data_IF_165246183083
#
_entry.id   IF_165246183083
#
_cell.length_a   1.000
_cell.length_b   1.000
_cell.length_c   1.000
_cell.angle_alpha   90.00
_cell.angle_beta   90.00
_cell.angle_gamma   90.00
#
_symmetry.space_group_name_H-M   'P 1'
#
loop_
_entity.id
_entity.type
_entity.pdbx_description
1 polymer ?
#
# COMPACT_ATOMS: atom_id res chain seq x y z
N UNK A 1 -10.40 -6.78 11.93
CA UNK A 1 -9.39 -7.44 11.64
C UNK A 1 -8.36 -6.09 11.89
N UNK A 2 -7.19 -6.53 12.03
CA UNK A 2 -5.69 -5.50 12.64
C UNK A 2 -5.32 -5.59 11.35
N UNK A 3 -4.52 -3.87 10.98
CA UNK A 3 -3.48 -4.21 10.06
C UNK A 3 -2.45 -5.41 9.78
N UNK A 4 -1.64 -5.33 10.99
CA UNK A 4 -0.70 -6.15 11.47
C UNK A 4 -1.02 -7.86 10.93
N UNK A 5 -2.34 -8.02 11.13
CA UNK A 5 -2.76 -9.43 10.21
C UNK A 5 -2.99 -9.51 9.59
N UNK A 6 -2.95 -8.56 8.39
CA UNK A 6 -2.75 -7.97 6.84
C UNK A 6 -1.33 -8.49 6.53
N UNK A 7 -0.20 -7.17 7.27
CA UNK A 7 0.78 -7.81 7.11
C UNK A 7 1.96 -9.24 7.15
N UNK A 8 1.02 -9.95 8.08
CA UNK A 8 1.42 -11.19 8.44
C UNK A 8 1.23 -12.37 7.54
N UNK A 9 0.60 -11.88 6.62
CA UNK A 9 0.10 -12.80 5.24
C UNK A 9 1.39 -12.31 3.93
N UNK A 10 1.44 -11.04 4.23
CA UNK A 10 2.96 -10.50 2.99
C UNK A 10 4.27 -10.59 3.30
N UNK A 11 5.19 -10.40 2.60
CA UNK A 11 6.68 -10.24 2.62
C UNK A 11 6.64 -9.37 3.70
N UNK A 12 7.73 -9.72 4.18
CA UNK A 12 7.51 -8.58 5.27
C UNK A 12 8.73 -7.29 4.56
N UNK A 13 8.60 -6.02 5.22
CA UNK A 13 9.29 -4.69 5.28
C UNK A 13 8.20 -4.01 3.51
N UNK A 14 9.31 -3.09 3.28
CA UNK A 14 9.01 -2.46 2.16
C UNK A 14 9.99 -2.11 0.99
N UNK A 15 9.43 -2.16 -0.39
CA UNK A 15 10.31 -2.32 -1.03
C UNK A 15 10.31 -0.85 -1.10
N UNK A 16 11.79 -0.26 -1.46
CA UNK A 16 12.54 1.20 -1.40
C UNK A 16 13.23 1.51 -2.26
N UNK A 17 13.61 2.56 -2.77
CA UNK A 17 13.97 3.45 -4.16
C UNK A 17 14.85 4.42 -3.36
N UNK A 18 16.21 4.89 -4.24
CA UNK A 18 16.72 6.16 -3.68
C UNK A 18 16.11 7.27 -4.43
N UNK A 19 15.98 8.51 -3.89
CA UNK A 19 15.94 10.08 -4.44
C UNK A 19 16.31 10.22 -5.73
N UNK A 20 17.84 9.71 -6.10
CA UNK A 20 18.30 9.72 -7.19
C UNK A 20 18.26 8.85 -8.54
N UNK A 21 17.35 7.70 -8.32
CA UNK A 21 16.72 7.31 -9.36
C UNK A 21 15.76 7.36 -10.23
N UNK A 22 15.36 7.25 -11.69
CA UNK A 22 14.77 7.89 -12.47
C UNK A 22 13.31 7.42 -13.10
N UNK A 23 12.40 7.59 -12.93
CA UNK A 23 11.37 7.34 -13.25
C UNK A 23 10.59 6.04 -13.69
N UNK A 24 12.02 6.59 -15.43
CA UNK A 24 11.84 4.60 -16.10
C UNK A 24 12.50 3.60 -15.07
N UNK A 25 13.38 3.73 -14.55
CA UNK A 25 13.80 3.03 -13.55
C UNK A 25 12.79 2.46 -12.21
N UNK A 26 11.72 3.18 -11.81
CA UNK A 26 11.30 2.65 -10.87
C UNK A 26 9.95 2.04 -11.44
N UNK A 27 9.89 2.85 -12.87
CA UNK A 27 8.45 1.62 -13.50
C UNK A 27 9.13 0.54 -14.13
N UNK A 28 10.38 0.03 -14.37
CA UNK A 28 10.73 -1.35 -14.44
C UNK A 28 10.62 -1.78 -13.02
N UNK A 29 10.66 -1.52 -12.19
CA UNK A 29 10.79 -2.19 -11.07
C UNK A 29 9.37 -2.75 -10.56
N UNK A 30 8.54 -1.33 -11.07
CA UNK A 30 7.44 -2.29 -10.73
C UNK A 30 6.66 -2.85 -11.38
N UNK A 31 6.96 -2.99 -13.07
CA UNK A 31 6.73 -3.85 -14.15
C UNK A 31 7.03 -5.36 -13.19
N UNK A 32 8.42 -5.58 -13.04
CA UNK A 32 9.49 -7.03 -13.04
C UNK A 32 8.68 -7.37 -11.71
N UNK A 33 8.55 -6.75 -10.30
CA UNK A 33 7.75 -7.15 -9.43
C UNK A 33 6.58 -7.03 -9.16
N UNK A 34 5.41 -6.90 -10.20
CA UNK A 34 3.91 -6.90 -10.54
C UNK A 34 3.83 -5.68 -9.05
N UNK A 35 4.37 -4.86 -8.30
CA UNK A 35 4.18 -3.97 -7.64
C UNK A 35 3.25 -2.11 -8.66
N UNK A 36 2.92 -1.32 -7.81
CA UNK A 36 2.50 -0.32 -7.84
C UNK A 36 3.20 0.92 -6.76
N UNK A 37 3.61 0.46 -5.87
CA UNK A 37 4.31 1.42 -4.71
C UNK A 37 5.17 1.37 -4.04
N UNK A 38 6.49 2.40 -4.12
CA UNK A 38 7.77 2.66 -3.27
C UNK A 38 7.86 3.47 -1.87
N UNK A 39 8.76 3.21 -1.16
CA UNK A 39 9.22 4.12 -0.28
C UNK A 39 10.69 4.79 -0.96
N UNK A 40 10.76 6.15 -0.99
CA UNK A 40 11.99 6.56 -1.13
C UNK A 40 12.67 6.76 -0.47
N UNK A 41 13.94 6.00 0.55
CA UNK A 41 14.89 6.70 1.44
C UNK A 41 16.46 6.70 0.91
N UNK A 42 17.18 7.09 1.32
CA UNK A 42 18.84 6.93 1.27
C UNK A 42 19.23 5.67 2.26
N UNK A 43 18.29 5.22 3.52
CA UNK A 43 19.17 4.02 4.27
C UNK A 43 18.13 3.52 4.64
N UNK A 44 18.10 1.89 4.57
CA UNK A 44 16.91 0.88 5.71
C UNK A 44 16.63 2.07 6.83
N UNK A 45 15.19 2.02 6.57
CA UNK A 45 14.34 2.26 7.94
C UNK A 45 13.98 3.45 8.01
N UNK A 46 15.10 5.00 6.91
CA UNK A 46 14.86 5.91 6.42
C UNK A 46 13.10 6.30 5.86
N UNK A 47 12.49 7.20 5.27
CA UNK A 47 11.27 7.65 4.61
C UNK A 47 11.28 9.12 4.79
N UNK A 48 12.02 9.33 3.36
CA UNK A 48 11.72 10.24 2.52
C UNK A 48 10.40 11.34 1.80
N UNK A 49 9.92 9.91 1.38
CA UNK A 49 8.64 9.73 0.75
C UNK A 49 8.05 8.73 0.19
N UNK A 50 7.06 8.75 -1.02
CA UNK A 50 6.68 7.26 -1.60
C UNK A 50 6.72 8.15 -2.90
N UNK A 51 6.01 7.00 -3.85
CA UNK A 51 6.69 6.93 -5.50
C UNK A 51 5.45 5.56 -5.62
N UNK A 52 4.25 6.28 -6.26
CA UNK A 52 3.10 5.12 -6.34
C UNK A 52 3.07 5.63 -8.05
N UNK A 53 2.24 4.60 -9.38
CA UNK A 53 2.00 4.81 -10.42
C UNK A 53 0.92 5.95 -11.03
N UNK A 54 0.22 6.06 -9.93
CA UNK A 54 -0.50 7.57 -10.07
C UNK A 54 0.69 8.52 -10.20
N UNK A 55 1.70 8.93 -9.23
CA UNK A 55 2.55 9.86 -9.47
C UNK A 55 3.23 10.09 -10.87
N UNK A 56 3.74 8.83 -11.28
CA UNK A 56 4.31 8.92 -12.38
C UNK A 56 3.31 9.07 -13.60
N UNK A 57 1.79 9.10 -14.01
CA UNK A 57 0.82 9.31 -14.31
C UNK A 57 0.96 10.82 -14.26
N UNK A 58 0.84 11.45 -13.19
CA UNK A 58 1.04 13.00 -12.86
C UNK A 58 1.88 13.50 -13.51
N UNK A 59 3.06 13.27 -13.16
CA UNK A 59 4.22 13.17 -13.47
C UNK A 59 4.33 13.70 -15.52
N UNK A 60 3.97 12.58 -15.80
CA UNK A 60 3.92 12.26 -17.31
C UNK A 60 3.18 13.61 -17.97
N UNK A 61 1.89 13.40 -16.70
CA UNK A 61 1.18 14.85 -17.90
C UNK A 61 1.27 16.10 -17.48
N UNK A 62 2.52 16.62 -15.97
CA UNK A 62 2.94 17.70 -16.14
C UNK A 62 4.15 17.81 -16.87
N UNK A 63 5.04 17.13 -16.93
CA UNK A 63 6.05 16.90 -17.71
C UNK A 63 6.45 16.67 -19.75
N UNK A 64 5.32 15.68 -19.64
CA UNK A 64 5.52 15.29 -21.33
C UNK A 64 6.70 14.26 -20.86
N UNK A 65 7.67 14.34 -22.35
CA UNK A 65 8.55 12.96 -22.61
C UNK A 65 10.00 13.76 -21.58
N UNK A 66 9.72 14.50 -20.77
CA UNK A 66 10.90 14.63 -19.64
C UNK A 66 10.73 13.69 -18.35
N UNK A 67 9.34 13.34 -18.74
CA UNK A 67 8.88 12.92 -17.26
C UNK A 67 10.42 11.53 -17.02
N UNK A 68 10.01 10.50 -18.10
CA UNK A 68 10.76 9.33 -17.65
C UNK A 68 12.04 9.46 -17.09
N UNK A 69 13.01 11.07 -17.18
CA UNK A 69 13.84 10.98 -16.95
C UNK A 69 14.45 11.52 -15.56
N UNK A 70 13.16 12.13 -15.22
CA UNK A 70 13.26 13.38 -13.90
C UNK A 70 13.40 11.89 -12.91
N UNK A 71 13.74 12.97 -11.90
CA UNK A 71 14.39 11.81 -10.53
C UNK A 71 13.53 11.53 -9.70
N UNK A 72 13.10 10.60 -9.18
CA UNK A 72 12.16 10.42 -8.12
C UNK A 72 12.45 11.53 -7.12
N UNK A 73 12.93 12.21 -6.23
CA UNK A 73 13.30 13.19 -5.57
C UNK A 73 12.13 14.51 -6.01
N UNK A 74 11.77 14.46 -7.38
CA UNK A 74 11.39 15.38 -7.99
C UNK A 74 9.78 15.33 -8.49
N UNK A 75 9.58 13.91 -8.15
CA UNK A 75 8.15 13.67 -8.51
C UNK A 75 7.46 12.91 -7.55
N UNK A 76 8.46 12.64 -6.33
CA UNK A 76 8.00 11.86 -4.90
C UNK A 76 6.63 12.39 -4.35
N UNK A 77 5.81 11.78 -3.33
CA UNK A 77 4.97 12.27 -2.64
C UNK A 77 5.35 11.99 -1.52
N UNK A 78 5.24 13.37 -0.68
CA UNK A 78 5.98 13.59 0.38
C UNK A 78 4.84 13.73 2.03
N UNK A 79 3.58 13.43 1.04
CA UNK A 79 2.74 13.56 2.33
C UNK A 79 1.60 12.21 2.02
N UNK A 80 2.05 11.25 2.21
CA UNK A 80 1.20 9.93 1.76
C UNK A 80 0.47 9.88 3.52
N UNK A 81 -0.59 9.31 2.72
CA UNK A 81 -1.10 8.68 3.88
C UNK A 81 -0.40 7.37 4.78
N UNK A 82 -0.62 7.76 5.98
CA UNK A 82 -0.13 6.48 7.13
C UNK A 82 -1.03 5.76 8.05
N UNK A 83 -1.18 4.82 8.43
CA UNK A 83 -1.52 4.09 9.95
C UNK A 83 -0.66 3.62 10.20
N UNK A 84 -1.06 2.92 11.94
CA UNK A 84 -0.31 2.10 12.23
C UNK A 84 -0.56 0.49 12.51
N UNK A 85 0.27 -0.53 12.62
CA UNK A 85 -0.25 -1.72 12.40
C UNK A 85 -1.23 -2.32 13.47
N UNK A 86 -1.68 -1.32 14.75
CA UNK A 86 -2.52 -1.40 15.41
C UNK A 86 -3.80 -0.82 14.66
N UNK A 87 -4.10 -0.17 14.18
CA UNK A 87 -5.02 0.57 13.30
C UNK A 87 -6.37 -0.34 12.78
N UNK A 88 -7.27 -0.49 12.62
CA UNK A 88 -8.15 -1.51 12.31
C UNK A 88 -8.63 -1.21 10.85
N UNK A 89 -9.01 -2.12 10.20
CA UNK A 89 -9.23 -2.61 8.13
C UNK A 89 -9.81 -1.62 8.03
N UNK A 90 -11.25 -1.02 9.13
CA UNK A 90 -12.34 -0.19 8.91
C UNK A 90 -12.12 1.63 8.61
N UNK A 91 -11.25 1.28 9.49
CA UNK A 91 -9.83 2.84 9.60
C UNK A 91 -9.48 3.02 8.19
N UNK A 92 -8.48 2.09 7.90
CA UNK A 92 -7.69 2.46 6.25
C UNK A 92 -8.42 2.37 5.22
N UNK A 93 -9.74 1.36 5.34
CA UNK A 93 -11.20 1.80 3.94
C UNK A 93 -11.24 3.20 4.40
N UNK A 94 -11.77 3.71 5.43
CA UNK A 94 -11.91 5.12 5.71
C UNK A 94 -10.65 6.12 4.86
N UNK A 95 -9.70 5.95 5.24
CA UNK A 95 -8.28 6.49 4.98
C UNK A 95 -8.71 6.68 3.18
N UNK A 96 -8.86 5.52 2.66
CA UNK A 96 -8.68 5.16 1.14
C UNK A 96 -9.54 5.84 0.56
N UNK A 97 -11.08 5.82 0.79
CA UNK A 97 -11.97 6.47 0.48
C UNK A 97 -11.79 7.92 0.28
N UNK A 98 -11.13 8.48 1.49
CA UNK A 98 -11.41 10.29 2.01
C UNK A 98 -10.33 10.63 1.18
N UNK A 99 -9.19 10.03 0.93
CA UNK A 99 -8.09 10.48 0.51
C UNK A 99 -7.88 10.27 -0.94
N UNK A 100 -8.87 8.92 -1.70
CA UNK A 100 -8.57 8.58 -2.68
C UNK A 100 -7.53 8.01 -3.25
N UNK A 101 -6.64 7.31 -2.12
CA UNK A 101 -5.31 6.69 -2.27
C UNK A 101 -5.90 5.29 -2.88
N UNK A 102 -4.98 4.51 -2.99
CA UNK A 102 -4.97 2.67 -3.35
C UNK A 102 -3.93 1.98 -2.73
N UNK A 103 -2.82 2.88 -1.48
CA UNK A 103 -2.06 2.72 -1.11
C UNK A 103 -2.13 3.25 0.76
N UNK A 104 -1.63 2.66 1.82
CA UNK A 104 -1.62 3.51 2.50
C UNK A 104 -0.11 3.08 3.38
N UNK A 105 0.52 3.29 3.96
CA UNK A 105 1.88 2.96 4.50
C UNK A 105 1.55 2.38 5.72
N UNK A 106 2.33 1.81 5.98
CA UNK A 106 2.31 1.57 7.45
C UNK A 106 3.10 1.78 8.21
N UNK A 107 3.42 2.61 9.44
CA UNK A 107 4.70 3.02 9.92
C UNK A 107 4.79 2.54 11.54
N UNK A 108 5.76 2.65 11.99
CA UNK A 108 5.85 2.22 13.53
C UNK A 108 7.02 3.55 13.84
N UNK A 109 6.88 4.40 14.63
CA UNK A 109 7.05 5.61 15.03
C UNK A 109 7.32 6.36 13.49
N UNK A 110 8.69 6.42 13.33
CA UNK A 110 8.81 7.68 11.81
C UNK A 110 9.47 6.29 10.83
N UNK A 111 9.76 4.91 10.92
CA UNK A 111 10.07 3.98 10.22
C UNK A 111 8.94 3.16 9.60
N UNK A 112 8.65 3.37 8.17
CA UNK A 112 8.01 2.21 7.31
C UNK A 112 8.44 1.14 7.84
N UNK A 113 7.13 0.11 8.07
CA UNK A 113 7.26 -1.65 7.99
C UNK A 113 6.55 -2.27 7.31
N UNK A 114 5.41 -1.87 6.41
CA UNK A 114 4.55 -2.47 5.71
C UNK A 114 3.73 -0.95 4.79
N UNK A 115 3.43 -1.36 3.45
CA UNK A 115 2.06 -1.06 2.52
C UNK A 115 0.59 -2.17 2.95
N UNK A 116 -0.31 -1.14 2.72
CA UNK A 116 -1.39 -1.90 2.62
C UNK A 116 -1.97 -1.05 1.22
N UNK A 117 -2.32 -2.17 0.18
CA UNK A 117 -3.00 -2.27 -0.53
C UNK A 117 -4.71 -1.94 -0.76
N UNK A 118 -5.22 -1.77 -1.82
CA UNK A 118 -6.32 -1.62 -2.17
C UNK A 118 -6.61 -2.74 -2.57
N UNK A 119 -5.76 -4.27 -2.96
CA UNK A 119 -6.32 -5.30 -3.37
C UNK A 119 -5.82 -6.12 -1.86
N UNK A 120 -5.35 -5.71 -1.03
CA UNK A 120 -5.24 -6.27 0.21
C UNK A 120 -6.45 -6.04 1.19
N UNK A 121 -7.25 -4.85 1.04
CA UNK A 121 -8.27 -4.84 1.81
C UNK A 121 -9.54 -5.95 0.82
N UNK A 122 -9.43 -5.59 -0.32
CA UNK A 122 -10.60 -6.00 -1.17
C UNK A 122 -10.30 -7.84 -0.05
N UNK A 123 -9.21 -8.37 -0.77
CA UNK A 123 -9.39 -9.44 -0.24
C UNK A 123 -9.50 -10.05 1.16
N UNK A 124 -8.95 -9.24 2.02
CA UNK A 124 -9.17 -9.74 3.61
C UNK A 124 -10.66 -9.36 4.06
N UNK A 125 -10.91 -8.19 3.14
CA UNK A 125 -12.76 -8.01 3.61
C UNK A 125 -13.51 -8.88 3.01
N UNK A 126 -12.75 -9.43 1.72
CA UNK A 126 -14.05 -10.72 1.37
C UNK A 126 -13.97 -12.12 1.95
N UNK A 127 -12.45 -11.99 2.68
CA UNK A 127 -12.80 -12.99 3.21
C UNK A 127 -13.58 -13.25 4.53
N UNK A 128 -14.08 -12.09 5.27
CA UNK A 128 -14.26 -11.91 6.47
C UNK A 128 -16.09 -12.31 6.76
N UNK A 129 -16.39 -11.47 4.99
CA UNK A 129 -17.80 -11.55 4.78
C UNK A 129 -17.96 -12.99 4.37
N UNK A 130 -17.12 -13.94 3.47
CA UNK A 130 -17.39 -14.98 3.39
C UNK A 130 -17.34 -16.14 4.36
N UNK A 131 -16.61 -15.52 5.63
CA UNK A 131 -16.30 -16.74 6.88
C UNK A 131 -18.07 -16.39 7.82
N UNK A 132 -18.23 -15.06 7.74
CA UNK A 132 -19.44 -14.34 8.46
C UNK A 132 -20.78 -14.88 7.67
N UNK A 133 -21.06 -15.47 6.55
CA UNK A 133 -21.66 -15.88 5.74
C UNK A 133 -21.50 -17.71 6.18
N UNK A 134 -20.78 -18.12 5.99
CA UNK A 134 -20.28 -19.42 6.00
C UNK A 134 -21.23 -20.02 7.64
N UNK A 135 -20.87 -18.71 8.76
CA UNK A 135 -20.75 -19.05 10.36
C UNK A 135 -22.51 -18.87 10.13
N UNK A 136 -22.92 -17.64 9.59
CA UNK A 136 -24.60 -17.68 9.31
C UNK A 136 -25.26 -19.01 9.02
N UNK A 137 -25.43 -19.42 7.88
CA UNK A 137 -25.45 -20.71 6.90
C UNK A 137 -25.32 -21.90 7.90
N UNK A 138 -24.01 -22.18 8.64
CA UNK A 138 -23.97 -22.75 9.74
C UNK A 138 -25.40 -23.15 11.10
N UNK A 139 -24.91 -21.95 11.56
CA UNK A 139 -25.96 -21.79 12.81
C UNK A 139 -27.25 -22.05 12.30
N UNK A 140 -27.92 -21.43 10.86
CA UNK A 140 -29.14 -22.01 10.28
C UNK A 140 -29.59 -23.73 10.28
N UNK A 141 -28.87 -23.91 9.77
CA UNK A 141 -28.74 -25.33 9.29
C UNK A 141 -28.61 -26.31 10.61
N UNK A 142 -27.71 -25.47 11.62
CA UNK A 142 -27.73 -26.14 13.20
C UNK A 142 -26.48 -27.00 12.72
N UNK A 143 -25.38 -26.72 12.23
CA UNK A 143 -24.25 -27.93 11.85
C UNK A 143 -23.21 -27.08 12.50
N UNK A 144 -23.22 -25.87 12.93
CA UNK A 144 -22.36 -24.91 13.47
C UNK A 144 -21.69 -24.63 14.96
N UNK A 145 -22.63 -25.43 16.09
CA UNK A 145 -22.50 -25.35 17.21
C UNK A 145 -22.31 -26.99 18.07
N UNK A 146 -21.86 -27.74 17.03
CA UNK A 146 -21.75 -28.92 17.90
C UNK A 146 -20.23 -29.54 19.02
#
# INVERSE_FOLDING_TARGET
MLICQILNTKAPGVVSVTPTQTMVEVLRLFRDNNIGFVVVSLRPGEYLGTLSERDCCKAVAEHGTEAPKMRVADIMNSSVATCSAQDGLPLVMAIMTNRRTRHVLVMDGDAPVGVVSIGDVVKHRLDELLRNEKMLHDYICGTGYH
#
